data_IF_811929582514
#
_entry.id   IF_811929582514
#
_cell.length_a   1.000
_cell.length_b   1.000
_cell.length_c   1.000
_cell.angle_alpha   90.00
_cell.angle_beta   90.00
_cell.angle_gamma   90.00
#
_symmetry.space_group_name_H-M   'P 1'
#
loop_
_entity.id
_entity.type
_entity.pdbx_description
1 polymer ?
#
# COMPACT_ATOMS: atom_id res chain seq x y z
N UNK A 1 9.21 36.67 -14.87
CA UNK A 1 8.81 35.51 -14.10
C UNK A 1 9.37 34.19 -15.09
N UNK A 2 10.24 33.58 -13.75
CA UNK A 2 11.04 32.59 -14.17
C UNK A 2 9.93 31.41 -13.47
N UNK A 3 9.55 30.47 -14.44
CA UNK A 3 8.52 29.88 -13.82
C UNK A 3 9.88 28.61 -13.56
N UNK A 4 10.67 28.24 -12.15
CA UNK A 4 11.10 27.13 -11.48
C UNK A 4 10.54 25.67 -12.19
N UNK A 5 10.69 25.07 -13.00
CA UNK A 5 10.80 23.82 -13.45
C UNK A 5 11.11 23.07 -12.24
N UNK A 6 11.43 22.76 -10.76
CA UNK A 6 11.45 22.07 -9.70
C UNK A 6 11.28 20.66 -10.25
N UNK A 7 12.49 20.10 -10.87
CA UNK A 7 12.89 18.50 -10.73
C UNK A 7 12.48 18.07 -9.89
N UNK A 8 11.22 17.31 -9.80
CA UNK A 8 10.89 16.58 -8.61
C UNK A 8 11.53 15.32 -8.38
N UNK A 9 12.35 15.60 -7.37
CA UNK A 9 13.12 14.39 -6.98
C UNK A 9 12.61 13.12 -6.86
N UNK A 10 12.60 12.42 -8.02
CA UNK A 10 12.28 10.97 -8.03
C UNK A 10 13.37 9.97 -7.27
N UNK A 11 14.71 10.45 -7.21
CA UNK A 11 15.87 9.28 -6.65
C UNK A 11 15.25 8.68 -5.79
N UNK A 12 14.68 8.93 -5.07
CA UNK A 12 14.13 8.09 -3.32
C UNK A 12 13.50 7.42 -4.15
N UNK A 13 12.86 7.61 -4.99
CA UNK A 13 11.46 6.40 -5.66
C UNK A 13 12.57 5.47 -6.16
N UNK A 14 13.37 5.72 -7.17
CA UNK A 14 14.36 4.85 -8.10
C UNK A 14 14.90 4.41 -6.92
N UNK A 15 15.60 4.36 -5.74
CA UNK A 15 16.33 3.67 -4.93
C UNK A 15 15.39 2.45 -4.22
N UNK A 16 14.33 2.83 -3.96
CA UNK A 16 13.24 2.26 -3.10
C UNK A 16 12.76 0.95 -4.27
N UNK A 17 12.46 0.87 -5.55
CA UNK A 17 12.08 0.12 -6.02
C UNK A 17 13.11 -1.07 -6.57
N UNK A 18 13.33 -2.17 -6.39
CA UNK A 18 14.20 -3.20 -6.74
C UNK A 18 13.62 -4.41 -7.39
N UNK A 19 14.37 -4.81 -8.30
CA UNK A 19 13.46 -5.99 -9.20
C UNK A 19 13.11 -7.60 -8.43
N UNK A 20 13.99 -7.81 -7.16
CA UNK A 20 13.27 -8.49 -6.22
C UNK A 20 11.98 -8.50 -5.51
N UNK A 21 11.89 -7.34 -5.16
CA UNK A 21 10.54 -6.95 -4.67
C UNK A 21 9.08 -7.13 -5.65
N UNK A 22 9.83 -6.93 -6.94
CA UNK A 22 8.19 -6.73 -7.96
C UNK A 22 8.16 -8.69 -7.97
N UNK A 23 6.77 -8.92 -7.99
CA UNK A 23 6.63 -10.56 -8.45
C UNK A 23 7.51 -10.42 -9.81
N UNK A 24 7.03 -9.71 -11.05
CA UNK A 24 7.92 -9.86 -12.18
C UNK A 24 8.37 -9.04 -13.17
N UNK A 25 9.23 -9.25 -13.55
CA UNK A 25 10.22 -8.02 -14.42
C UNK A 25 9.17 -6.96 -14.58
N UNK A 26 8.43 -7.32 -15.64
CA UNK A 26 7.18 -6.56 -16.32
C UNK A 26 6.52 -5.35 -15.06
N UNK A 27 6.33 -5.86 -13.88
CA UNK A 27 5.84 -5.13 -12.63
C UNK A 27 7.23 -3.79 -12.86
N UNK A 28 8.25 -4.42 -12.42
CA UNK A 28 9.22 -3.56 -11.85
C UNK A 28 9.52 -2.62 -12.96
N UNK A 29 9.16 -3.26 -14.64
CA UNK A 29 9.49 -1.93 -16.09
C UNK A 29 8.50 -0.71 -15.73
N UNK A 30 7.25 -1.07 -15.03
CA UNK A 30 6.38 -0.59 -15.21
C UNK A 30 5.95 0.63 -13.99
N UNK A 31 6.60 0.48 -12.89
CA UNK A 31 7.20 1.23 -11.83
C UNK A 31 8.02 1.88 -12.33
N UNK A 32 9.34 1.86 -13.07
CA UNK A 32 10.91 2.61 -13.57
C UNK A 32 9.84 3.80 -14.44
N UNK A 33 9.28 3.19 -15.22
CA UNK A 33 8.55 3.73 -16.63
C UNK A 33 7.46 5.21 -15.78
N UNK A 34 6.69 4.14 -14.95
CA UNK A 34 5.72 5.62 -14.20
C UNK A 34 6.45 6.50 -13.36
N UNK A 35 8.09 6.59 -12.45
CA UNK A 35 8.38 7.06 -11.81
C UNK A 35 9.17 8.38 -12.92
N UNK A 36 9.30 7.72 -13.83
CA UNK A 36 10.21 8.56 -14.93
C UNK A 36 9.02 9.72 -15.53
N UNK A 37 7.76 9.35 -15.02
CA UNK A 37 6.62 10.26 -15.83
C UNK A 37 6.51 11.20 -14.71
N UNK A 38 6.85 11.09 -13.43
CA UNK A 38 6.69 12.32 -12.52
C UNK A 38 4.95 12.30 -12.18
N UNK A 39 4.98 13.35 -11.00
CA UNK A 39 3.46 13.02 -11.01
C UNK A 39 2.53 12.11 -10.40
N UNK A 40 3.14 11.43 -9.72
CA UNK A 40 3.07 10.21 -8.52
C UNK A 40 1.55 10.18 -7.42
N UNK A 41 1.10 11.03 -7.66
CA UNK A 41 -0.07 11.00 -6.34
C UNK A 41 -1.16 11.02 -7.28
N UNK A 42 -2.06 11.18 -6.62
CA UNK A 42 -3.75 11.24 -7.47
C UNK A 42 -4.42 12.36 -7.82
N UNK A 43 -3.73 13.51 -6.53
CA UNK A 43 -3.95 15.01 -7.47
C UNK A 43 -3.35 14.95 -9.05
N UNK A 44 -2.31 14.69 -8.73
CA UNK A 44 -1.53 15.33 -10.25
C UNK A 44 -1.70 14.03 -11.42
N UNK A 45 -1.83 12.90 -10.89
CA UNK A 45 -2.01 12.05 -11.81
C UNK A 45 -3.23 11.17 -11.86
N UNK A 46 -4.56 11.49 -12.10
CA UNK A 46 -5.93 10.71 -11.67
C UNK A 46 -6.26 9.23 -12.34
N UNK A 47 -5.70 9.32 -13.44
CA UNK A 47 -5.73 7.86 -14.08
C UNK A 47 -4.57 6.89 -13.52
N UNK A 48 -3.29 7.50 -13.27
CA UNK A 48 -2.47 6.47 -12.66
C UNK A 48 -1.93 7.11 -11.25
N UNK A 49 -1.64 6.70 -10.38
CA UNK A 49 -0.71 6.82 -8.84
C UNK A 49 -0.58 6.22 -7.81
N UNK A 50 0.38 6.22 -7.19
CA UNK A 50 1.21 5.51 -6.28
C UNK A 50 -0.15 5.79 -4.81
N UNK A 51 0.31 4.04 -4.23
CA UNK A 51 -0.01 3.83 -2.74
C UNK A 51 0.67 3.53 -2.19
N UNK A 52 0.18 3.45 -0.97
CA UNK A 52 0.73 2.65 0.05
C UNK A 52 -0.02 1.81 1.03
N UNK A 53 0.11 0.67 0.87
CA UNK A 53 -0.66 -0.81 1.93
C UNK A 53 0.36 -1.29 3.16
N UNK A 54 -0.07 -0.86 3.93
CA UNK A 54 0.64 -1.90 5.25
C UNK A 54 -0.05 -2.71 5.40
N UNK A 55 0.34 -4.40 5.61
CA UNK A 55 -0.02 -5.31 6.58
C UNK A 55 0.37 -5.55 8.07
N UNK A 56 -0.61 -5.45 8.25
CA UNK A 56 -0.23 -5.44 10.42
C UNK A 56 -0.20 -7.21 10.12
N UNK A 57 0.68 -7.65 11.21
CA UNK A 57 1.32 -9.02 11.43
C UNK A 57 1.61 -9.19 12.65
N UNK A 58 0.60 -9.94 13.42
CA UNK A 58 0.92 -10.32 14.74
C UNK A 58 1.94 -11.75 14.37
N UNK A 59 3.66 -11.57 14.91
CA UNK A 59 4.12 -13.06 14.81
C UNK A 59 3.95 -14.17 15.63
N UNK A 60 3.31 -13.63 16.82
CA UNK A 60 2.95 -14.55 17.79
C UNK A 60 1.91 -15.59 17.24
N UNK A 61 1.27 -14.88 16.56
CA UNK A 61 0.06 -15.68 16.60
C UNK A 61 -0.32 -16.01 14.78
N UNK A 62 0.52 -15.54 14.26
CA UNK A 62 1.50 -16.10 12.93
C UNK A 62 -0.34 -15.39 12.35
N UNK A 63 -0.72 -14.40 12.42
CA UNK A 63 -1.91 -14.09 11.80
C UNK A 63 -2.13 -12.05 11.25
N UNK A 64 -2.27 -12.09 9.99
CA UNK A 64 -2.95 -10.96 9.47
C UNK A 64 -3.85 -10.25 9.61
N UNK A 65 -3.82 -8.83 10.01
CA UNK A 65 -5.35 -7.69 10.27
C UNK A 65 -5.64 -7.39 8.73
N UNK A 66 -6.36 -7.58 8.81
CA UNK A 66 -7.95 -7.33 7.04
C UNK A 66 -9.09 -6.54 7.39
N UNK A 67 -9.33 -5.58 6.42
CA UNK A 67 -10.39 -4.97 6.88
C UNK A 67 -11.62 -4.96 5.51
N UNK A 68 -12.39 -4.87 5.83
CA UNK A 68 -13.55 -5.26 5.16
C UNK A 68 -14.41 -3.45 4.89
N UNK A 69 -13.67 -3.17 3.99
CA UNK A 69 -13.40 -1.60 3.35
C UNK A 69 -14.95 -1.05 2.65
N UNK A 70 -15.48 -0.44 3.28
CA UNK A 70 -17.19 0.19 2.70
C UNK A 70 -16.95 0.73 1.26
N UNK A 71 -15.87 1.50 0.77
CA UNK A 71 -16.11 1.99 -0.30
C UNK A 71 -16.13 0.98 -1.54
N UNK A 72 -15.16 -0.17 -1.35
CA UNK A 72 -14.68 -0.86 -2.31
C UNK A 72 -15.65 -2.36 -2.22
N UNK A 73 -16.54 -2.56 -1.18
CA UNK A 73 -17.15 -3.88 -0.66
C UNK A 73 -16.56 -4.92 -0.64
N UNK A 74 -14.59 -4.56 -0.62
CA UNK A 74 -14.07 -5.81 -0.52
C UNK A 74 -13.09 -5.80 1.24
N UNK A 75 -12.84 -7.00 0.93
CA UNK A 75 -11.69 -7.10 2.27
C UNK A 75 -10.44 -7.16 1.31
N UNK A 76 -9.50 -6.61 2.77
CA UNK A 76 -8.25 -5.47 1.63
C UNK A 76 -7.35 -5.53 3.00
N UNK A 77 -6.03 -5.32 2.86
CA UNK A 77 -5.02 -4.64 4.01
C UNK A 77 -5.60 -3.10 3.74
N UNK A 78 -5.20 -2.54 4.64
CA UNK A 78 -5.59 -1.16 5.26
C UNK A 78 -4.34 -0.77 3.90
N UNK A 79 -4.47 0.77 4.31
CA UNK A 79 -3.88 1.65 3.68
C UNK A 79 -5.16 2.28 2.35
N UNK A 80 -4.11 3.70 1.20
CA UNK A 80 -4.69 4.35 0.49
C UNK A 80 -3.63 5.28 -0.23
N UNK A 81 -3.78 6.43 -1.22
CA UNK A 81 -3.24 6.97 -1.77
C UNK A 81 -1.86 7.86 -0.94
N UNK A 82 -1.02 7.85 -1.84
CA UNK A 82 -0.50 9.32 -1.68
C UNK A 82 -0.54 10.60 -2.07
N UNK A 83 -0.27 11.24 -1.16
CA UNK A 83 -0.81 12.77 -1.08
C UNK A 83 0.04 13.50 -1.72
N UNK A 84 -0.37 14.75 -2.44
CA UNK A 84 0.72 15.59 -2.97
C UNK A 84 2.24 15.80 -1.73
N UNK A 85 2.95 16.31 -2.34
CA UNK A 85 4.29 16.22 -1.13
C UNK A 85 4.88 15.50 -0.26
N UNK A 86 3.86 14.41 -0.29
CA UNK A 86 4.66 13.39 1.08
C UNK A 86 5.60 12.34 0.79
N UNK A 87 6.09 12.12 1.18
CA UNK A 87 7.00 10.79 0.96
C UNK A 87 6.36 9.03 1.34
N UNK A 88 6.38 8.44 0.74
CA UNK A 88 6.31 7.09 0.65
C UNK A 88 5.96 6.66 2.64
N UNK A 89 7.02 6.82 3.46
CA UNK A 89 6.76 7.11 5.06
C UNK A 89 5.54 7.91 5.44
N UNK A 90 5.52 9.05 4.92
CA UNK A 90 4.49 10.10 5.11
C UNK A 90 3.08 9.40 5.23
N UNK A 91 2.66 9.48 3.84
CA UNK A 91 1.93 8.40 3.67
C UNK A 91 1.63 7.24 4.63
N UNK A 92 2.17 6.41 4.66
CA UNK A 92 2.06 4.75 5.88
C UNK A 92 1.44 5.59 6.87
N UNK A 93 2.65 6.44 7.51
CA UNK A 93 1.82 6.71 8.75
C UNK A 93 0.87 7.56 8.90
N UNK A 94 0.43 8.01 7.92
CA UNK A 94 -1.11 8.98 7.59
C UNK A 94 -1.88 7.83 7.87
N UNK A 95 -2.08 7.07 7.12
CA UNK A 95 -2.83 6.22 6.58
C UNK A 95 -2.94 5.55 8.12
N UNK A 96 -1.99 4.58 8.62
CA UNK A 96 -1.84 4.06 9.96
C UNK A 96 -2.75 5.04 10.91
N UNK A 97 -2.44 6.14 11.03
CA UNK A 97 -2.99 6.98 12.00
C UNK A 97 -5.17 7.47 11.35
N UNK A 98 -5.02 7.23 10.60
CA UNK A 98 -6.60 7.40 9.87
C UNK A 98 -7.09 6.23 10.10
N UNK A 99 -6.64 5.08 9.80
CA UNK A 99 -7.27 4.21 9.77
C UNK A 99 -7.66 2.62 10.90
N UNK A 100 -6.11 3.17 11.67
CA UNK A 100 -5.82 2.39 12.93
C UNK A 100 -5.46 3.21 14.17
N UNK A 101 -6.01 4.35 14.05
CA UNK A 101 -5.56 5.32 15.43
C UNK A 101 -4.38 5.59 16.04
N UNK A 102 -3.28 5.40 15.54
CA UNK A 102 -1.48 5.01 15.69
C UNK A 102 -1.29 6.18 14.79
N UNK A 103 -0.52 7.25 16.07
CA UNK A 103 -0.30 8.30 15.54
C UNK A 103 1.17 8.50 15.01
N UNK A 104 2.21 7.67 15.12
CA UNK A 104 3.60 7.62 14.17
C UNK A 104 3.74 5.73 14.44
N UNK A 105 4.02 5.22 13.73
CA UNK A 105 4.51 3.80 13.64
C UNK A 105 5.78 3.68 13.32
N UNK A 106 6.19 3.91 11.87
CA UNK A 106 6.95 3.90 11.40
C UNK A 106 7.81 5.32 12.17
N UNK A 107 9.17 5.20 12.79
CA UNK A 107 9.88 6.12 13.41
C UNK A 107 11.24 6.77 12.27
N UNK A 108 11.33 5.41 11.27
CA UNK A 108 12.65 5.61 10.51
C UNK A 108 12.29 4.97 8.60
N UNK A 109 12.56 5.26 7.94
CA UNK A 109 12.23 5.07 6.99
C UNK A 109 11.83 3.52 6.36
N UNK A 110 10.51 2.86 6.57
CA UNK A 110 10.91 1.42 6.45
C UNK A 110 10.90 1.31 4.90
N UNK A 111 11.30 -0.16 5.01
CA UNK A 111 11.71 -0.79 3.53
C UNK A 111 10.38 -1.20 3.03
N UNK A 112 9.55 -1.26 1.75
CA UNK A 112 8.84 -2.09 1.45
C UNK A 112 8.96 -3.69 1.41
N UNK A 113 8.43 -4.26 1.62
CA UNK A 113 8.49 -5.84 0.66
C UNK A 113 7.89 -6.09 0.35
N UNK A 114 7.03 -5.57 -0.79
CA UNK A 114 6.37 -5.69 -2.14
C UNK A 114 5.96 -4.53 -3.12
N UNK A 115 6.50 -4.41 -4.45
CA UNK A 115 5.85 -3.74 -5.27
C UNK A 115 4.79 -4.46 -6.43
N UNK A 116 3.41 -3.77 -6.12
CA UNK A 116 2.84 -4.70 -7.34
C UNK A 116 1.69 -3.51 -7.86
N UNK A 117 0.99 -3.63 -9.08
CA UNK A 117 0.27 -2.94 -9.84
C UNK A 117 -1.54 -3.93 -10.09
N UNK A 118 -2.33 -2.59 -9.89
CA UNK A 118 -3.44 -3.06 -9.82
C UNK A 118 -4.08 -2.41 -10.99
N UNK A 119 -4.31 -3.22 -12.29
CA UNK A 119 -5.58 -2.08 -13.04
C UNK A 119 -6.37 -2.12 -12.92
N UNK A 120 -7.22 -1.69 -13.14
CA UNK A 120 -8.64 -1.12 -12.51
C UNK A 120 -9.57 -1.36 -14.53
N UNK A 121 -9.66 -2.13 -14.70
CA UNK A 121 -11.04 -2.58 -15.87
C UNK A 121 -12.40 -2.01 -15.29
N UNK A 122 -12.59 -0.35 -15.59
CA UNK A 122 -13.73 0.39 -15.31
C UNK A 122 -13.75 1.46 -15.79
N UNK A 123 -14.58 1.19 -16.43
CA UNK A 123 -14.80 2.42 -17.62
C UNK A 123 -15.15 3.60 -17.13
N UNK A 124 -16.04 3.57 -15.69
CA UNK A 124 -16.76 5.00 -15.26
C UNK A 124 -15.79 5.54 -14.58
N UNK A 125 -14.15 4.67 -13.82
CA UNK A 125 -13.78 4.95 -13.19
C UNK A 125 -12.62 5.60 -13.61
N UNK A 126 -12.24 6.95 -13.16
CA UNK A 126 -11.10 7.54 -13.15
C UNK A 126 -9.55 7.37 -13.59
N UNK A 127 -9.45 6.40 -12.11
CA UNK A 127 -8.03 5.67 -12.21
C UNK A 127 -8.67 4.18 -12.86
N UNK A 128 -6.84 4.24 -13.23
CA UNK A 128 -6.94 3.05 -14.57
C UNK A 128 -5.54 1.87 -13.87
N UNK A 129 -4.64 2.77 -13.01
CA UNK A 129 -3.61 1.79 -12.74
C UNK A 129 -3.35 2.38 -10.63
N UNK A 130 -3.08 1.50 -9.66
CA UNK A 130 -2.50 1.75 -8.85
C UNK A 130 -1.28 1.22 -8.64
N UNK A 131 0.08 1.69 -8.17
CA UNK A 131 1.33 1.25 -8.22
C UNK A 131 1.51 1.58 -6.55
N UNK A 132 1.72 0.34 -6.47
CA UNK A 132 1.40 -0.33 -4.34
C UNK A 132 2.37 -0.33 -3.95
N UNK A 133 2.89 0.56 -3.14
CA UNK A 133 4.23 0.27 -2.36
C UNK A 133 3.31 -0.75 -0.39
N UNK A 134 4.32 -1.66 -0.59
CA UNK A 134 3.42 -2.48 0.45
C UNK A 134 4.54 -2.35 1.66
N UNK A 135 4.15 -2.10 3.11
CA UNK A 135 4.80 -2.53 4.24
C UNK A 135 4.22 -3.12 5.18
N UNK A 136 4.98 -3.86 5.44
CA UNK A 136 4.87 -4.67 6.85
C UNK A 136 5.05 -4.00 8.22
N UNK A 137 3.50 -4.47 8.58
CA UNK A 137 3.76 -3.78 10.05
C UNK A 137 3.73 -4.67 11.41
N UNK A 138 4.75 -5.02 12.15
CA UNK A 138 4.63 -5.99 12.88
C UNK A 138 3.95 -5.79 14.32
N UNK A 139 2.92 -6.04 14.80
CA UNK A 139 1.98 -5.54 16.11
C UNK A 139 0.93 -6.64 16.58
N UNK A 140 0.79 -6.26 17.51
CA UNK A 140 -0.33 -7.13 18.65
C UNK A 140 -1.87 -6.79 17.97
N UNK A 141 -1.53 -5.62 17.38
CA UNK A 141 -3.14 -4.80 17.46
C UNK A 141 -3.79 -4.30 18.51
N UNK A 142 -2.88 -4.64 19.77
CA UNK A 142 -3.67 -3.73 20.96
C UNK A 142 -4.13 -2.61 21.54
N UNK A 143 -3.15 -1.55 20.68
CA UNK A 143 -3.09 0.18 20.68
C UNK A 143 -3.85 0.15 19.48
N UNK A 144 -5.03 -0.22 18.60
CA UNK A 144 -5.71 -0.17 17.79
C UNK A 144 -6.97 0.88 18.09
N UNK A 145 -7.19 1.28 17.17
CA UNK A 145 -8.36 2.45 17.79
C UNK A 145 -9.19 2.63 15.50
N UNK A 146 -9.97 1.69 15.92
CA UNK A 146 -10.19 1.43 14.43
C UNK A 146 -11.29 2.23 13.63
N UNK A 147 -10.95 3.32 12.63
CA UNK A 147 -12.25 4.29 12.07
C UNK A 147 -13.56 3.24 11.87
N UNK A 148 -14.42 3.46 12.06
CA UNK A 148 -15.97 2.77 12.08
C UNK A 148 -16.45 3.73 10.69
N UNK A 149 -16.08 4.75 10.23
CA UNK A 149 -16.42 5.34 8.77
C UNK A 149 -16.20 4.62 8.07
N UNK A 150 -14.85 3.89 8.18
CA UNK A 150 -13.92 3.33 6.62
C UNK A 150 -14.56 1.75 6.61
N UNK A 151 -14.52 1.01 7.71
CA UNK A 151 -14.70 -0.23 7.40
C UNK A 151 -15.99 -0.60 7.99
N UNK A 152 -16.66 -1.82 7.24
CA UNK A 152 -17.62 -2.56 8.01
C UNK A 152 -16.93 -3.60 9.28
N UNK A 153 -16.01 -4.40 8.91
CA UNK A 153 -15.20 -5.16 9.79
C UNK A 153 -14.13 -5.52 9.86
N UNK A 154 -13.49 -5.32 11.12
CA UNK A 154 -11.89 -6.15 10.76
C UNK A 154 -11.58 -7.41 11.22
N UNK A 155 -10.78 -7.74 10.70
CA UNK A 155 -10.83 -9.14 11.71
C UNK A 155 -8.95 -9.10 11.79
N UNK A 156 -8.31 -10.18 12.69
CA UNK A 156 -7.03 -10.77 12.70
C UNK A 156 -7.46 -12.43 12.13
N UNK A 157 -6.62 -12.51 11.11
CA UNK A 157 -6.92 -14.20 10.47
C UNK A 157 -5.32 -14.84 10.27
N UNK A 158 -6.10 -15.93 10.05
CA UNK A 158 -4.44 -16.70 9.51
C UNK A 158 -4.39 -16.51 8.02
N UNK A 159 -3.27 -16.57 7.60
CA UNK A 159 -3.28 -16.38 6.16
C UNK A 159 -4.12 -17.87 5.10
N UNK A 160 -4.71 -18.75 5.41
CA UNK A 160 -5.25 -19.70 4.92
C UNK A 160 -7.02 -19.19 4.77
N UNK A 161 -6.76 -18.52 5.74
CA UNK A 161 -8.31 -17.66 6.08
C UNK A 161 -8.65 -16.78 5.58
N UNK A 162 -7.63 -15.45 5.24
CA UNK A 162 -7.22 -14.12 4.50
C UNK A 162 -7.45 -14.58 2.88
N UNK A 163 -6.92 -15.55 2.74
CA UNK A 163 -6.78 -15.94 0.77
C UNK A 163 -8.21 -16.27 0.78
N UNK A 164 -9.10 -16.64 1.11
CA UNK A 164 -10.40 -16.95 1.07
C UNK A 164 -11.56 -15.67 0.84
N UNK A 165 -11.10 -14.17 1.88
CA UNK A 165 -11.78 -13.43 2.02
C UNK A 165 -11.64 -12.35 0.65
N UNK A 166 -10.17 -12.10 0.50
CA UNK A 166 -9.30 -11.63 -0.45
C UNK A 166 -9.09 -12.20 -1.56
N UNK A 167 -9.96 -11.60 -2.75
CA UNK A 167 -9.60 -11.72 -4.10
C UNK A 167 -8.68 -10.81 -5.00
N UNK A 168 -8.48 -9.54 -4.59
CA UNK A 168 -7.55 -8.68 -5.15
C UNK A 168 -5.96 -9.03 -4.88
N UNK A 169 -5.30 -9.28 -6.11
CA UNK A 169 -4.48 -9.70 -6.80
C UNK A 169 -3.30 -9.37 -5.89
N UNK A 170 -3.11 -8.14 -5.63
CA UNK A 170 -1.76 -7.48 -4.96
C UNK A 170 -2.08 -7.83 -3.75
N UNK A 171 -3.32 -7.59 -2.78
CA UNK A 171 -3.44 -8.51 -1.73
C UNK A 171 -3.05 -9.84 -1.28
N UNK A 172 -3.34 -10.72 -2.68
CA UNK A 172 -3.13 -11.96 -2.27
C UNK A 172 -1.30 -12.21 -2.44
N UNK A 173 -0.88 -11.83 -3.42
CA UNK A 173 1.06 -11.13 -3.85
C UNK A 173 0.82 -10.76 -2.00
N UNK A 174 0.89 -10.00 -1.51
CA UNK A 174 1.09 -9.52 -0.26
C UNK A 174 1.07 -10.96 0.97
N UNK A 175 0.45 -11.25 0.69
CA UNK A 175 -0.11 -12.34 1.57
C UNK A 175 1.26 -13.62 1.01
N UNK A 176 1.52 -14.37 0.09
CA UNK A 176 2.02 -14.84 -0.20
C UNK A 176 3.73 -14.68 -0.13
N UNK A 177 3.90 -13.35 -0.02
CA UNK A 177 5.46 -12.74 0.76
C UNK A 177 5.67 -12.82 2.28
N UNK A 178 4.20 -12.22 3.02
CA UNK A 178 4.08 -12.54 4.54
C UNK A 178 4.75 -14.24 4.20
N UNK A 179 3.52 -15.12 3.98
CA UNK A 179 3.65 -16.63 4.92
C UNK A 179 4.94 -17.16 4.47
N UNK A 180 5.53 -16.60 3.40
CA UNK A 180 7.51 -17.38 3.34
C UNK A 180 8.41 -16.66 4.65
N UNK A 181 8.06 -15.37 5.56
CA UNK A 181 8.57 -14.60 6.61
C UNK A 181 8.26 -15.48 7.65
N UNK A 182 6.93 -15.96 7.57
CA UNK A 182 6.06 -16.32 8.92
C UNK A 182 6.14 -17.92 9.70
N UNK A 183 7.04 -18.12 8.56
CA UNK A 183 7.56 -19.95 8.85
C UNK A 183 8.39 -20.35 10.00
#
# INVERSE_FOLDING_TARGET
MIEGTGNKDTSIWKELVTRELCPDNETYQRFLKRIEQEDLTRDENPASHFCVYFLPVNEHTKKVFIVHHKKSGLWLSPGGHLDKGESPMQAVNREILEELGIPTFFQETPKPFLFSIVDIDNQTQTCKAHHDLWYRMPTDGTAFRIDSSEFHETRWVTIPEARKLMIDKSNLQALDRVEMTLS
#
